data_IF_106209074760
#
_entry.id   IF_106209074760
#
_cell.length_a   1.000
_cell.length_b   1.000
_cell.length_c   1.000
_cell.angle_alpha   90.00
_cell.angle_beta   90.00
_cell.angle_gamma   90.00
#
_symmetry.space_group_name_H-M   'P 1'
#
loop_
_entity.id
_entity.type
_entity.pdbx_description
1 polymer ?
#
# COMPACT_ATOMS: atom_id res chain seq x y z
N UNK A 1 21.71 -27.10 -20.82
CA UNK A 1 21.92 -27.05 -19.32
C UNK A 1 21.14 -25.88 -18.68
N UNK A 2 19.99 -26.17 -18.21
CA UNK A 2 19.98 -25.13 -17.06
C UNK A 2 20.78 -24.65 -16.00
N UNK A 3 20.98 -22.91 -16.36
CA UNK A 3 20.99 -22.63 -14.45
C UNK A 3 20.84 -21.04 -14.73
N UNK A 4 19.38 -20.87 -14.67
CA UNK A 4 19.16 -19.20 -14.69
C UNK A 4 19.78 -19.25 -12.88
N UNK A 5 20.28 -18.21 -12.65
CA UNK A 5 20.66 -17.74 -11.05
C UNK A 5 18.91 -17.09 -11.04
N UNK A 6 18.25 -17.62 -10.32
CA UNK A 6 17.15 -17.29 -9.16
C UNK A 6 17.98 -16.73 -8.06
N UNK A 7 18.29 -15.70 -7.90
CA UNK A 7 19.26 -15.36 -6.42
C UNK A 7 18.02 -14.97 -5.75
N UNK A 8 17.20 -16.33 -5.00
CA UNK A 8 16.81 -16.33 -3.88
C UNK A 8 17.02 -15.31 -2.81
N UNK A 9 16.47 -14.06 -3.11
CA UNK A 9 16.86 -13.44 -1.87
C UNK A 9 16.38 -13.75 -0.47
N UNK A 10 17.24 -14.41 0.33
CA UNK A 10 17.00 -14.72 1.96
C UNK A 10 16.39 -14.12 2.85
N UNK A 11 15.35 -14.92 3.59
CA UNK A 11 14.22 -13.54 4.22
C UNK A 11 15.90 -13.38 5.12
N UNK A 12 16.51 -13.17 5.44
CA UNK A 12 17.84 -12.83 6.65
C UNK A 12 18.17 -11.44 6.33
N UNK A 13 18.20 -10.75 5.09
CA UNK A 13 18.27 -9.82 4.87
C UNK A 13 17.45 -7.89 4.68
N UNK A 14 16.00 -8.68 5.28
CA UNK A 14 14.93 -7.38 5.37
C UNK A 14 15.20 -7.27 6.37
N UNK A 15 15.38 -5.48 6.23
CA UNK A 15 15.89 -4.70 7.44
C UNK A 15 14.46 -4.61 8.11
N UNK A 16 14.62 -5.12 9.77
CA UNK A 16 13.40 -5.41 10.76
C UNK A 16 12.64 -4.16 10.67
N UNK A 17 12.79 -2.74 10.22
CA UNK A 17 11.73 -1.85 9.61
C UNK A 17 11.18 -2.01 8.24
N UNK A 18 11.44 -2.70 7.45
CA UNK A 18 10.97 -3.33 6.15
C UNK A 18 9.81 -4.32 6.59
N UNK A 19 10.04 -5.40 7.41
CA UNK A 19 9.57 -6.46 7.79
C UNK A 19 8.09 -5.97 8.73
N UNK A 20 8.27 -5.17 9.89
CA UNK A 20 7.08 -4.22 10.65
C UNK A 20 6.49 -3.30 10.07
N UNK A 21 7.24 -2.84 8.84
CA UNK A 21 6.34 -2.36 7.83
C UNK A 21 5.46 -3.28 7.08
N UNK A 22 5.84 -4.26 6.57
CA UNK A 22 4.73 -5.21 5.46
C UNK A 22 3.81 -5.72 6.33
N UNK A 23 3.96 -5.71 7.79
CA UNK A 23 3.16 -6.80 8.89
C UNK A 23 1.90 -5.55 8.52
N UNK A 24 2.20 -4.11 8.48
CA UNK A 24 1.36 -3.28 8.82
C UNK A 24 0.09 -2.62 7.77
N UNK A 25 -1.03 -3.89 8.54
CA UNK A 25 -2.10 -3.73 7.31
C UNK A 25 -3.25 -2.70 7.55
N UNK A 26 -3.25 -2.50 8.53
CA UNK A 26 -4.36 -1.60 9.37
C UNK A 26 -3.63 -0.18 10.33
N UNK A 27 -4.48 0.82 10.15
CA UNK A 27 -4.60 1.62 11.37
C UNK A 27 -5.80 2.35 11.75
N UNK A 28 -5.91 3.12 13.03
CA UNK A 28 -7.12 3.37 12.98
C UNK A 28 -6.28 5.02 13.40
N UNK A 29 -7.20 5.96 13.24
CA UNK A 29 -6.67 7.19 13.62
C UNK A 29 -7.42 7.78 14.95
N UNK A 30 -6.93 8.90 14.87
CA UNK A 30 -7.41 10.12 16.14
C UNK A 30 -8.73 10.19 16.50
N UNK A 31 -9.81 10.00 15.05
CA UNK A 31 -10.96 10.25 15.12
C UNK A 31 -11.79 8.91 15.03
N UNK A 32 -11.13 7.66 15.14
CA UNK A 32 -11.46 6.50 15.41
C UNK A 32 -11.59 5.51 13.75
N UNK A 33 -11.58 6.52 12.85
CA UNK A 33 -11.99 5.58 11.35
C UNK A 33 -10.28 4.76 11.30
N UNK A 34 -10.61 3.74 10.60
CA UNK A 34 -10.32 2.60 10.33
C UNK A 34 -9.72 2.27 8.89
N UNK A 35 -8.04 2.45 8.07
CA UNK A 35 -7.99 2.41 7.38
C UNK A 35 -7.27 1.83 7.18
N UNK A 36 -6.95 1.16 5.38
CA UNK A 36 -6.50 -0.35 5.55
C UNK A 36 -5.39 0.21 4.23
N UNK A 37 -4.09 -0.25 4.56
CA UNK A 37 -3.11 -0.22 3.42
C UNK A 37 -3.23 -0.72 2.58
N UNK A 38 -3.06 0.17 0.94
CA UNK A 38 -2.83 -0.14 0.02
C UNK A 38 -1.74 -0.42 -0.82
N UNK A 39 -0.87 0.57 -0.51
CA UNK A 39 0.33 0.77 -1.25
C UNK A 39 1.58 0.66 -0.41
N UNK A 40 2.67 0.13 -0.20
CA UNK A 40 4.02 0.91 0.51
C UNK A 40 5.00 0.68 -0.32
N UNK A 41 5.39 1.78 -0.94
CA UNK A 41 6.33 2.25 -1.76
C UNK A 41 7.03 3.52 -2.61
N UNK A 42 7.60 3.65 -3.52
CA UNK A 42 8.20 4.69 -3.96
C UNK A 42 8.45 4.67 -5.42
N UNK A 43 8.76 5.86 -5.84
CA UNK A 43 8.45 5.66 -7.97
C UNK A 43 7.60 6.37 -8.72
N UNK A 44 7.75 6.31 -9.62
CA UNK A 44 6.36 6.35 -10.92
C UNK A 44 5.05 5.31 -10.43
N UNK A 45 5.10 3.96 -10.17
CA UNK A 45 3.97 3.40 -9.21
C UNK A 45 3.45 4.18 -8.94
N UNK A 46 3.45 5.05 -7.23
CA UNK A 46 3.34 5.56 -6.46
C UNK A 46 2.01 6.71 -6.89
N UNK A 47 2.55 7.96 -8.04
CA UNK A 47 1.28 8.04 -8.34
C UNK A 47 0.58 7.36 -9.55
N UNK A 48 0.86 6.47 -9.97
CA UNK A 48 -0.44 5.77 -10.74
C UNK A 48 -1.42 4.85 -9.87
N UNK A 49 -0.91 3.99 -8.65
CA UNK A 49 -1.69 3.71 -7.56
C UNK A 49 -2.42 5.11 -6.87
N UNK A 50 -2.33 5.75 -6.92
CA UNK A 50 -2.78 6.97 -5.82
C UNK A 50 -4.08 7.29 -6.51
N UNK A 51 -3.67 7.74 -8.15
CA UNK A 51 -4.80 8.43 -9.10
C UNK A 51 -6.07 7.29 -8.72
N UNK A 52 -5.33 6.25 -9.32
CA UNK A 52 -6.25 4.84 -9.10
C UNK A 52 -6.78 5.16 -7.97
N UNK A 53 -6.95 4.77 -6.78
CA UNK A 53 -7.78 4.79 -5.44
C UNK A 53 -8.27 6.00 -5.65
N UNK A 54 -7.86 7.16 -5.45
CA UNK A 54 -8.66 8.32 -5.79
C UNK A 54 -9.43 8.39 -6.90
N UNK A 55 -9.91 7.95 -7.67
CA UNK A 55 -10.98 7.57 -8.82
C UNK A 55 -11.83 6.58 -8.15
N UNK A 56 -11.58 5.67 -7.61
CA UNK A 56 -12.15 4.43 -7.03
C UNK A 56 -12.97 4.73 -5.80
N UNK A 57 -12.06 5.42 -4.83
CA UNK A 57 -12.91 5.67 -3.30
C UNK A 57 -13.03 6.99 -2.79
N UNK A 58 -12.60 7.93 -3.79
CA UNK A 58 -13.14 9.10 -3.69
C UNK A 58 -11.24 10.21 -2.58
N UNK A 59 -11.09 10.85 -3.17
CA UNK A 59 -9.83 11.52 -2.62
C UNK A 59 -9.90 11.91 -0.84
N UNK A 60 -11.21 11.73 -0.45
CA UNK A 60 -11.43 12.00 0.82
C UNK A 60 -11.26 10.81 1.58
N UNK A 61 -11.40 9.71 1.23
CA UNK A 61 -11.24 8.38 1.71
C UNK A 61 -10.07 7.88 1.29
N UNK A 62 -8.54 8.58 0.73
CA UNK A 62 -7.43 8.26 0.49
C UNK A 62 -6.52 8.82 1.51
N UNK A 63 -5.52 8.21 2.14
CA UNK A 63 -4.60 9.16 3.07
C UNK A 63 -2.96 8.52 2.56
N UNK A 64 -2.19 9.40 2.32
CA UNK A 64 -0.99 9.44 1.88
C UNK A 64 -0.45 9.68 3.37
N UNK A 65 1.19 8.98 3.05
CA UNK A 65 1.95 9.26 4.14
C UNK A 65 3.52 8.99 3.70
N UNK A 66 4.18 9.70 3.44
CA UNK A 66 5.60 10.51 3.31
C UNK A 66 6.67 9.66 4.43
N UNK A 67 7.50 8.91 3.99
CA UNK A 67 8.12 7.82 5.32
C UNK A 67 9.79 8.51 4.67
N UNK A 68 10.24 9.22 5.50
CA UNK A 68 11.43 10.02 5.60
C UNK A 68 12.93 8.56 5.77
N UNK A 69 12.42 8.07 6.51
CA UNK A 69 13.47 6.81 7.60
C UNK A 69 14.19 5.75 6.56
N UNK A 70 13.23 5.52 5.59
CA UNK A 70 14.22 4.41 4.51
C UNK A 70 15.27 5.18 3.44
N UNK A 71 15.38 6.16 3.48
CA UNK A 71 16.21 6.65 2.44
C UNK A 71 17.65 5.82 2.33
N UNK A 72 18.11 4.99 3.75
CA UNK A 72 19.36 4.84 3.70
C UNK A 72 19.18 3.19 2.44
N UNK A 73 17.98 2.80 2.30
CA UNK A 73 17.65 1.57 1.69
C UNK A 73 17.77 1.89 0.18
N UNK A 74 17.32 2.75 0.07
CA UNK A 74 16.82 3.03 -1.53
C UNK A 74 18.01 4.66 -2.07
N UNK A 75 18.57 4.73 -2.37
CA UNK A 75 19.76 5.72 -2.43
C UNK A 75 18.85 7.21 -3.13
N UNK A 76 18.06 7.42 -3.54
CA UNK A 76 17.11 8.14 -4.05
C UNK A 76 15.92 8.36 -4.59
N UNK A 77 15.24 6.97 -3.47
CA UNK A 77 13.06 6.92 -3.88
C UNK A 77 12.95 7.50 -2.00
N UNK A 78 12.16 8.13 -2.34
CA UNK A 78 11.24 8.50 -1.20
C UNK A 78 9.94 7.29 -1.14
N UNK A 79 9.41 6.80 -0.01
CA UNK A 79 8.72 5.97 0.03
C UNK A 79 7.55 6.62 0.70
N UNK A 80 6.49 6.30 0.05
CA UNK A 80 5.19 6.81 0.46
C UNK A 80 4.27 5.41 1.18
N UNK A 81 3.34 5.71 1.44
CA UNK A 81 1.74 4.73 2.11
C UNK A 81 0.47 5.42 1.48
N UNK A 82 0.01 4.46 0.94
CA UNK A 82 -1.26 4.72 0.45
C UNK A 82 -2.59 3.88 1.30
N UNK A 83 -3.34 4.91 2.06
CA UNK A 83 -4.14 3.83 2.98
C UNK A 83 -5.68 4.57 2.33
N UNK A 84 -6.61 3.52 2.46
CA UNK A 84 -8.03 3.32 1.83
C UNK A 84 -8.94 3.48 3.16
N UNK A 85 -9.72 4.32 3.00
CA UNK A 85 -10.55 4.26 4.22
C UNK A 85 -11.44 2.63 3.90
N UNK A 86 -11.41 1.88 5.11
CA UNK A 86 -12.14 0.84 5.42
C UNK A 86 -13.33 0.64 4.75
N UNK A 87 -14.67 2.01 5.16
CA UNK A 87 -15.67 1.57 4.55
C UNK A 87 -15.72 2.25 2.93
N UNK A 88 -15.23 2.64 2.95
CA UNK A 88 -15.34 3.02 1.56
C UNK A 88 -14.95 1.59 0.50
N UNK A 89 -13.98 0.89 1.06
CA UNK A 89 -13.63 -0.09 0.50
C UNK A 89 -15.10 -1.14 0.65
N UNK A 90 -15.53 -1.27 1.54
CA UNK A 90 -17.05 -1.85 1.95
C UNK A 90 -18.07 -1.57 0.92
N UNK A 91 -18.13 -0.38 0.83
CA UNK A 91 -19.21 0.21 0.07
C UNK A 91 -18.77 -0.24 -1.59
N UNK A 92 -17.68 -0.20 -1.94
CA UNK A 92 -17.17 -0.88 -3.39
C UNK A 92 -17.57 -2.03 -3.71
N UNK A 93 -16.76 -3.30 -2.75
CA UNK A 93 -17.29 -4.64 -2.20
C UNK A 93 -18.95 -5.07 -2.90
N UNK A 94 -19.72 -4.06 -1.94
CA UNK A 94 -21.04 -4.26 -2.00
C UNK A 94 -22.12 -3.99 -3.50
N UNK A 95 -21.04 -2.27 -3.81
CA UNK A 95 -21.90 -2.68 -5.15
C UNK A 95 -21.46 -3.61 -6.72
N UNK A 96 -20.13 -4.11 -6.70
CA UNK A 96 -20.03 -4.88 -7.15
C UNK A 96 -20.32 -6.40 -7.24
N UNK A 97 -20.87 -6.55 -5.81
CA UNK A 97 -21.62 -7.89 -5.69
C UNK A 97 -23.45 -7.56 -6.02
N UNK A 98 -23.77 -6.13 -6.00
CA UNK A 98 -25.32 -6.27 -6.62
C UNK A 98 -24.91 -6.00 -8.34
N UNK A 99 -23.87 -5.91 -9.19
CA UNK A 99 -23.69 -5.73 -9.86
C UNK A 99 -23.50 -7.33 -10.77
N UNK A 100 -22.70 -7.83 -9.54
CA UNK A 100 -22.33 -9.46 -10.19
C UNK A 100 -23.65 -10.17 -10.45
N UNK A 101 -24.78 -10.22 -9.28
CA UNK A 101 -25.80 -10.77 -9.55
C UNK A 101 -27.14 -10.21 -10.80
N UNK A 102 -26.88 -10.08 -11.65
CA UNK A 102 -27.67 -8.88 -12.88
C UNK A 102 -26.96 -9.85 -13.92
#
# INVERSE_FOLDING_TARGET
MKKSNNEEKTEEEIPEAIRKEQLLTEKVDEKGLVWEKKYFGGGPHFERWLREYEELYGEENIKVEKLDSFECYQKESEMYRIWVRKSAETTKKLDELYQAEK
#
